data_IF_376879820896
#
_entry.id   IF_376879820896
#
_cell.length_a   1.000
_cell.length_b   1.000
_cell.length_c   1.000
_cell.angle_alpha   90.00
_cell.angle_beta   90.00
_cell.angle_gamma   90.00
#
_symmetry.space_group_name_H-M   'P 1'
#
loop_
_entity.id
_entity.type
_entity.pdbx_description
1 polymer ?
#
# COMPACT_ATOMS: atom_id res chain seq x y z
N UNK A 1 21.30 15.87 11.90
CA UNK A 1 20.25 16.11 11.27
C UNK A 1 19.62 14.59 11.79
N UNK A 2 18.30 15.15 11.70
CA UNK A 2 17.42 14.15 11.83
C UNK A 2 16.12 14.63 10.55
N UNK A 3 15.32 13.34 10.15
CA UNK A 3 14.31 13.58 9.20
C UNK A 3 12.71 12.43 10.00
N UNK A 4 11.90 12.97 9.74
CA UNK A 4 10.75 12.47 10.11
C UNK A 4 9.78 12.13 8.43
N UNK A 5 9.24 11.17 8.41
CA UNK A 5 7.85 11.39 7.59
C UNK A 5 6.97 10.05 8.08
N UNK A 6 5.74 10.44 7.41
CA UNK A 6 4.31 9.71 7.73
C UNK A 6 3.41 9.38 6.48
N UNK A 7 3.14 8.00 6.75
CA UNK A 7 2.36 7.86 5.52
C UNK A 7 0.82 7.54 6.15
N UNK A 8 -0.64 7.81 5.74
CA UNK A 8 -1.55 7.80 5.97
C UNK A 8 -2.10 5.90 5.41
N UNK A 9 -2.42 5.08 5.89
CA UNK A 9 -2.93 3.51 5.52
C UNK A 9 -4.66 3.85 4.85
N UNK A 10 -5.00 2.81 4.74
CA UNK A 10 -5.89 3.00 3.30
C UNK A 10 -7.25 2.03 3.77
N UNK A 11 -8.49 2.13 3.39
CA UNK A 11 -9.62 1.01 3.23
C UNK A 11 -9.89 1.12 2.23
N UNK A 12 -10.08 -0.41 1.42
CA UNK A 12 -11.08 -0.24 0.23
C UNK A 12 -12.11 0.23 0.22
N UNK A 13 -12.65 0.77 -0.68
CA UNK A 13 -14.47 0.97 -0.78
C UNK A 13 -14.88 -0.44 -2.15
N UNK A 14 -13.75 -0.54 -2.99
CA UNK A 14 -14.36 -1.82 -4.14
C UNK A 14 -13.06 -1.58 -5.53
N UNK A 15 -13.06 -2.88 -5.56
CA UNK A 15 -12.02 -3.00 -6.84
C UNK A 15 -10.62 -3.63 -6.41
N UNK A 16 -10.89 -3.91 -5.28
CA UNK A 16 -9.77 -5.06 -4.67
C UNK A 16 -9.28 -5.84 -5.36
N UNK A 17 -7.77 -6.22 -5.15
CA UNK A 17 -7.34 -7.73 -6.12
C UNK A 17 -7.09 -7.20 -7.41
N UNK A 18 -7.79 -6.79 -8.26
CA UNK A 18 -7.80 -6.51 -9.61
C UNK A 18 -6.96 -5.46 -10.38
N UNK A 19 -5.78 -4.81 -9.47
CA UNK A 19 -5.17 -3.77 -9.48
C UNK A 19 -3.57 -4.80 -10.02
N UNK A 20 -3.50 -5.87 -9.46
CA UNK A 20 -2.56 -6.80 -9.83
C UNK A 20 -2.04 -6.79 -11.18
N UNK A 21 -0.77 -6.51 -11.49
CA UNK A 21 0.07 -7.12 -13.06
C UNK A 21 -0.32 -8.04 -13.12
N UNK A 22 -1.07 -8.55 -14.56
CA UNK A 22 -1.16 -7.92 -15.32
C UNK A 22 -2.85 -8.14 -15.33
N UNK A 23 -3.90 -8.44 -14.23
CA UNK A 23 -4.88 -8.99 -14.42
C UNK A 23 -5.85 -7.59 -14.95
N UNK A 24 -5.70 -6.41 -14.77
CA UNK A 24 -6.26 -5.58 -14.98
C UNK A 24 -6.44 -5.12 -16.15
N UNK A 25 -5.53 -5.56 -16.94
CA UNK A 25 -5.50 -5.53 -18.49
C UNK A 25 -6.27 -6.17 -19.03
N UNK A 26 -7.24 -7.38 -18.85
CA UNK A 26 -8.05 -8.23 -19.42
C UNK A 26 -9.22 -8.02 -19.05
N UNK A 27 -9.61 -6.57 -18.06
CA UNK A 27 -11.11 -5.95 -17.48
C UNK A 27 -10.97 -4.46 -17.85
N UNK A 28 -11.40 -3.93 -18.74
CA UNK A 28 -11.50 -2.59 -19.48
C UNK A 28 -11.84 -1.88 -18.42
N UNK A 29 -11.57 -1.03 -17.98
CA UNK A 29 -12.28 0.30 -17.26
C UNK A 29 -12.06 -0.12 -15.62
N UNK A 30 -10.97 -1.79 -15.16
CA UNK A 30 -10.51 -1.60 -13.86
C UNK A 30 -10.16 -0.68 -13.47
N UNK A 31 -10.51 -0.55 -11.85
CA UNK A 31 -9.79 0.45 -11.13
C UNK A 31 -10.20 0.17 -9.19
N UNK A 32 -9.26 0.47 -8.75
CA UNK A 32 -9.79 0.62 -7.04
C UNK A 32 -10.48 1.84 -6.64
N UNK A 33 -10.90 1.55 -5.83
CA UNK A 33 -11.44 2.89 -4.91
C UNK A 33 -11.13 2.96 -3.27
N UNK A 34 -9.99 4.21 -2.79
CA UNK A 34 -9.71 3.79 -2.27
C UNK A 34 -9.73 5.25 -0.97
N UNK A 35 -10.24 4.95 0.22
CA UNK A 35 -9.62 5.92 1.09
C UNK A 35 -8.60 6.09 2.08
N UNK A 36 -7.60 7.03 2.43
CA UNK A 36 -7.08 7.33 3.27
C UNK A 36 -7.69 7.41 4.81
N UNK A 37 -7.45 6.90 5.92
CA UNK A 37 -7.72 7.02 7.34
C UNK A 37 -6.84 7.39 7.92
N UNK A 38 -7.25 8.06 9.39
CA UNK A 38 -6.37 8.62 10.19
C UNK A 38 -4.83 7.82 11.04
N UNK A 39 -4.68 6.57 11.07
CA UNK A 39 -3.93 5.48 11.28
C UNK A 39 -2.89 5.82 10.15
N UNK A 40 -1.26 5.71 10.99
CA UNK A 40 -0.66 6.41 10.48
C UNK A 40 0.53 5.30 10.51
N UNK A 41 1.46 5.07 9.22
CA UNK A 41 2.95 4.65 9.49
C UNK A 41 4.08 5.74 9.23
N UNK A 42 4.66 5.75 10.39
CA UNK A 42 6.13 6.80 10.81
C UNK A 42 7.28 6.28 10.93
N UNK A 43 8.70 7.09 10.25
CA UNK A 43 9.84 6.86 9.65
C UNK A 43 10.39 8.10 10.63
N UNK A 44 11.62 7.41 11.22
CA UNK A 44 12.61 8.35 11.82
C UNK A 44 13.81 8.30 11.46
N UNK A 45 14.47 8.80 10.64
CA UNK A 45 15.97 8.87 10.66
C UNK A 45 16.96 9.84 11.59
N UNK A 46 17.83 9.84 12.26
CA UNK A 46 18.78 9.95 12.74
C UNK A 46 20.14 9.90 12.70
N UNK A 47 21.25 10.92 12.51
CA UNK A 47 22.41 10.78 11.90
C UNK A 47 23.14 9.69 13.59
N UNK A 48 23.82 8.34 12.85
CA UNK A 48 25.17 8.10 13.50
C UNK A 48 26.66 8.68 13.59
N UNK A 49 27.59 8.28 14.54
CA UNK A 49 28.64 8.59 14.96
C UNK A 49 29.53 7.68 13.63
N UNK A 50 29.03 6.84 13.47
CA UNK A 50 29.49 5.19 13.05
C UNK A 50 29.22 5.00 11.38
N UNK A 51 29.67 4.38 10.92
CA UNK A 51 28.52 3.84 9.59
C UNK A 51 28.00 3.04 9.75
N UNK A 52 27.84 2.37 10.93
CA UNK A 52 26.39 1.20 11.51
C UNK A 52 24.88 1.78 10.88
N UNK A 53 24.39 0.82 10.61
CA UNK A 53 22.82 0.87 10.26
C UNK A 53 22.10 0.22 11.35
N UNK A 54 21.64 1.30 12.19
CA UNK A 54 20.05 1.13 12.93
C UNK A 54 19.05 0.43 12.75
N UNK A 55 18.48 -0.01 12.55
CA UNK A 55 17.26 -0.56 12.20
C UNK A 55 16.12 -1.14 13.43
N UNK A 56 15.20 0.12 13.90
CA UNK A 56 14.47 -0.60 14.83
C UNK A 56 12.49 -0.05 14.17
N UNK A 57 12.12 -1.84 14.64
CA UNK A 57 10.57 -1.11 14.31
C UNK A 57 9.49 -1.64 15.65
N UNK A 58 9.03 -0.73 16.24
CA UNK A 58 8.42 0.17 17.78
C UNK A 58 7.25 -1.27 18.00
N UNK A 59 6.20 -1.54 16.26
CA UNK A 59 5.26 -1.96 16.78
C UNK A 59 5.33 -3.63 16.00
N UNK A 60 6.70 -4.12 16.40
CA UNK A 60 6.95 -5.75 15.95
C UNK A 60 7.76 -6.15 17.12
N UNK A 61 8.60 -5.21 17.61
CA UNK A 61 9.15 -5.36 18.74
C UNK A 61 10.74 -5.72 17.86
N UNK A 62 11.46 -5.49 16.93
CA UNK A 62 12.43 -5.75 16.40
C UNK A 62 13.47 -4.72 16.18
N UNK A 63 14.45 -5.15 16.73
CA UNK A 63 15.82 -4.11 16.04
C UNK A 63 17.02 -5.10 15.27
N UNK A 64 17.93 -4.27 14.52
CA UNK A 64 18.97 -4.51 14.03
C UNK A 64 19.93 -3.53 13.91
N UNK A 65 21.70 -4.04 14.11
CA UNK A 65 22.47 -3.26 14.34
C UNK A 65 23.67 -3.98 12.64
N UNK A 66 23.30 -3.21 11.58
CA UNK A 66 24.49 -4.32 10.67
C UNK A 66 25.05 -3.22 9.66
N UNK A 67 26.29 -3.89 9.33
CA UNK A 67 27.29 -2.88 8.27
C UNK A 67 25.84 -2.90 6.98
N UNK A 68 26.13 -2.02 6.13
CA UNK A 68 25.91 -1.84 4.86
C UNK A 68 25.92 -2.94 3.85
N UNK A 69 26.94 -3.83 4.16
CA UNK A 69 27.10 -5.58 3.42
C UNK A 69 26.29 -6.30 3.97
N UNK A 70 25.43 -6.09 5.28
CA UNK A 70 25.01 -7.20 5.80
C UNK A 70 23.31 -6.90 4.74
N UNK A 71 22.87 -5.84 5.22
CA UNK A 71 21.77 -5.39 4.81
C UNK A 71 20.94 -6.20 3.14
N UNK A 72 21.16 -7.21 2.53
CA UNK A 72 21.04 -7.93 1.22
C UNK A 72 19.90 -9.14 1.79
N UNK A 73 20.99 -9.37 3.10
CA UNK A 73 20.76 -10.97 3.73
C UNK A 73 20.44 -10.86 5.02
N UNK A 74 19.29 -9.75 5.56
CA UNK A 74 18.71 -9.28 6.68
C UNK A 74 17.26 -9.88 6.39
N UNK A 75 17.30 -10.75 7.49
CA UNK A 75 15.62 -11.51 7.55
C UNK A 75 14.87 -11.10 8.48
N UNK A 76 15.42 -10.26 9.40
CA UNK A 76 14.34 -9.93 10.44
C UNK A 76 13.97 -8.51 10.15
N UNK A 77 14.69 -7.85 9.46
CA UNK A 77 13.69 -6.35 9.34
C UNK A 77 14.05 -6.07 7.37
N UNK A 78 13.88 -7.30 6.79
CA UNK A 78 13.97 -7.70 5.26
C UNK A 78 13.37 -6.07 4.12
N UNK A 79 11.93 -5.76 4.80
CA UNK A 79 11.49 -4.42 3.79
C UNK A 79 12.66 -3.01 4.64
N UNK A 80 12.76 -3.02 5.52
CA UNK A 80 13.53 -1.83 5.94
C UNK A 80 15.01 -2.12 5.59
N UNK A 81 15.83 -2.76 5.79
CA UNK A 81 16.92 -3.46 4.60
C UNK A 81 17.20 -2.78 3.61
N UNK A 82 16.75 -3.71 2.83
CA UNK A 82 16.26 -3.79 1.33
C UNK A 82 16.10 -2.29 0.89
N UNK A 83 15.23 -1.62 1.41
CA UNK A 83 15.06 -0.52 1.14
C UNK A 83 16.10 1.10 1.85
N UNK A 84 16.84 0.78 2.76
CA UNK A 84 17.90 1.49 3.16
C UNK A 84 19.12 0.83 2.17
N UNK A 85 19.34 -0.35 1.67
CA UNK A 85 20.25 -0.75 0.49
C UNK A 85 20.00 -0.16 -0.65
N UNK A 86 18.96 -0.21 -0.97
CA UNK A 86 18.25 0.31 -2.30
C UNK A 86 18.97 2.08 -2.40
N UNK A 87 18.81 2.77 -1.64
CA UNK A 87 18.79 4.32 -1.01
C UNK A 87 20.67 4.26 -1.06
N UNK A 88 21.17 3.33 -0.93
CA UNK A 88 22.46 3.59 -0.53
C UNK A 88 23.08 4.48 0.68
N UNK A 89 22.39 3.97 1.35
CA UNK A 89 22.27 5.05 2.82
C UNK A 89 23.24 4.40 3.83
N UNK A 90 24.56 4.89 4.59
CA UNK A 90 25.19 4.67 5.49
C UNK A 90 24.65 5.47 6.83
N UNK A 91 25.33 5.03 8.12
CA UNK A 91 25.61 5.44 9.09
C UNK A 91 24.21 6.66 9.92
N UNK A 92 23.24 5.21 9.55
CA UNK A 92 22.16 6.17 10.21
C UNK A 92 21.34 4.99 11.27
N UNK A 93 20.23 5.80 11.94
CA UNK A 93 19.34 5.19 13.20
C UNK A 93 17.99 5.17 12.53
N UNK A 94 17.59 3.98 11.87
CA UNK A 94 16.35 4.03 10.77
C UNK A 94 15.26 3.52 12.54
N UNK A 95 14.11 4.58 12.66
CA UNK A 95 13.13 3.95 13.31
C UNK A 95 11.63 4.10 13.17
N UNK A 96 11.08 3.19 13.02
CA UNK A 96 9.46 2.78 12.43
C UNK A 96 8.52 2.72 13.40
N UNK A 97 7.60 2.96 13.29
CA UNK A 97 6.11 2.77 13.33
C UNK A 97 5.02 2.83 13.07
N UNK A 98 4.37 1.72 12.80
CA UNK A 98 2.98 1.39 12.55
C UNK A 98 1.71 1.91 13.04
N UNK A 99 0.65 2.66 13.25
CA UNK A 99 -0.65 2.55 14.42
C UNK A 99 -1.46 1.13 13.89
N UNK A 100 -1.59 0.70 12.64
CA UNK A 100 -2.32 -0.36 12.35
C UNK A 100 -1.79 -1.65 12.74
N UNK A 101 -2.77 -2.65 13.26
CA UNK A 101 -2.07 -3.45 13.66
C UNK A 101 -1.24 -4.33 12.51
N UNK A 102 -0.31 -5.31 12.32
CA UNK A 102 0.04 -6.15 11.78
C UNK A 102 -1.04 -7.01 10.89
N UNK A 103 -1.04 -7.22 9.54
CA UNK A 103 -1.74 -8.39 8.98
C UNK A 103 -3.34 -7.65 9.04
N UNK A 104 -3.63 -6.50 9.51
CA UNK A 104 -4.75 -5.77 9.34
C UNK A 104 -5.96 -5.56 8.08
N UNK A 105 -5.01 -5.96 6.81
CA UNK A 105 -5.55 -5.69 5.46
C UNK A 105 -5.89 -3.92 5.38
N UNK A 106 -5.27 -3.33 6.05
CA UNK A 106 -5.31 -1.24 5.59
C UNK A 106 -4.79 -0.81 4.98
N UNK A 107 -3.23 -1.48 4.29
CA UNK A 107 -2.12 -1.51 3.94
C UNK A 107 -1.15 -0.78 4.92
N UNK A 108 -1.02 -1.57 6.14
CA UNK A 108 0.25 -1.13 6.84
C UNK A 108 1.32 -1.06 6.32
N UNK A 109 1.53 -2.17 6.19
CA UNK A 109 2.68 -2.65 5.58
C UNK A 109 3.33 -1.59 4.43
N UNK A 110 2.60 -1.19 3.29
CA UNK A 110 3.02 0.14 2.20
C UNK A 110 2.72 0.96 2.49
N UNK A 111 1.66 1.74 3.54
CA UNK A 111 2.11 2.78 4.34
C UNK A 111 3.42 3.28 4.84
N UNK A 112 4.20 2.01 5.69
CA UNK A 112 5.11 2.56 6.31
C UNK A 112 6.16 2.53 5.20
N UNK A 113 6.24 1.59 4.39
CA UNK A 113 7.03 1.59 3.00
C UNK A 113 7.19 3.06 2.23
N UNK A 114 6.33 3.56 1.89
CA UNK A 114 6.42 4.82 1.28
C UNK A 114 6.80 5.98 2.16
N UNK A 115 6.23 5.90 3.81
CA UNK A 115 6.78 6.64 4.93
C UNK A 115 8.59 6.71 4.34
N UNK A 116 9.41 5.51 4.55
CA UNK A 116 10.27 4.91 4.78
C UNK A 116 11.28 5.34 3.43
N UNK A 117 10.71 5.48 2.26
CA UNK A 117 10.78 5.56 1.31
C UNK A 117 11.23 7.38 1.01
N UNK A 118 10.52 8.05 1.26
CA UNK A 118 10.05 9.34 1.37
C UNK A 118 11.16 9.68 2.54
N UNK A 119 11.02 9.69 3.91
CA UNK A 119 12.54 9.61 4.61
C UNK A 119 13.56 9.49 4.39
N UNK A 120 14.01 8.15 3.68
CA UNK A 120 15.31 7.79 2.77
C UNK A 120 15.68 8.99 1.61
N UNK A 121 14.84 9.14 0.66
CA UNK A 121 14.91 10.19 0.11
C UNK A 121 15.53 11.77 -0.13
N UNK A 122 14.51 12.18 0.76
CA UNK A 122 15.37 13.25 1.89
C UNK A 122 16.39 13.12 2.92
N UNK A 123 16.91 12.28 2.74
CA UNK A 123 18.07 11.76 3.78
C UNK A 123 19.21 12.06 2.65
N UNK A 124 18.77 10.66 1.83
CA UNK A 124 20.30 11.22 0.58
C UNK A 124 20.13 12.26 -0.50
N UNK A 125 18.83 12.96 -0.23
CA UNK A 125 19.16 14.15 -1.02
C UNK A 125 18.40 13.81 -2.47
N UNK A 126 17.69 12.69 -2.79
CA UNK A 126 17.40 12.35 -4.16
C UNK A 126 16.17 12.92 -4.48
N UNK A 127 16.03 13.66 -5.32
CA UNK A 127 14.52 14.45 -5.52
C UNK A 127 13.99 13.09 -6.83
N UNK A 128 13.06 12.87 -5.78
CA UNK A 128 12.18 11.89 -6.88
C UNK A 128 10.95 12.03 -7.11
N UNK A 129 10.58 11.77 -8.56
CA UNK A 129 9.26 12.07 -8.78
C UNK A 129 8.57 10.83 -7.86
N UNK A 130 7.15 11.32 -7.67
CA UNK A 130 5.75 10.65 -6.87
C UNK A 130 5.92 9.54 -7.20
N UNK A 131 5.71 9.10 -8.82
CA UNK A 131 5.65 7.82 -9.22
C UNK A 131 6.65 6.80 -8.68
N UNK A 132 7.89 7.23 -9.44
CA UNK A 132 9.16 6.54 -9.28
C UNK A 132 9.54 6.54 -7.45
N UNK A 133 8.76 7.08 -6.54
CA UNK A 133 9.26 6.55 -5.19
C UNK A 133 7.95 5.35 -4.83
N UNK A 134 6.59 5.85 -5.72
CA UNK A 134 6.16 4.76 -5.60
C UNK A 134 6.20 3.20 -6.07
N UNK A 135 7.05 3.06 -7.22
CA UNK A 135 8.06 2.29 -7.98
C UNK A 135 8.57 1.56 -7.48
N UNK A 136 9.86 2.14 -6.47
CA UNK A 136 10.42 1.89 -5.17
C UNK A 136 10.08 1.03 -4.25
N UNK A 137 8.90 1.78 -4.00
CA UNK A 137 8.02 1.16 -2.77
C UNK A 137 7.55 -0.37 -2.71
N UNK A 138 6.73 -0.02 -4.06
CA UNK A 138 6.11 -1.48 -4.87
C UNK A 138 6.87 -3.02 -5.00
N UNK A 139 8.24 -2.52 -5.58
CA UNK A 139 9.34 -3.22 -6.16
C UNK A 139 10.15 -4.26 -5.01
N UNK A 140 10.40 -3.28 -3.98
CA UNK A 140 10.83 -3.73 -2.95
C UNK A 140 10.06 -4.79 -1.87
N UNK A 141 9.22 -4.14 -1.68
CA UNK A 141 8.07 -5.00 -0.98
C UNK A 141 7.73 -6.32 -1.66
N UNK A 142 7.37 -6.31 -3.35
CA UNK A 142 7.29 -7.17 -3.68
C UNK A 142 8.59 -8.43 -3.92
N UNK A 143 9.83 -7.93 -3.86
CA UNK A 143 11.13 -8.60 -3.39
C UNK A 143 10.73 -9.25 -1.76
N UNK A 144 9.76 -8.73 -1.10
CA UNK A 144 10.07 -9.49 0.47
C UNK A 144 8.98 -10.39 0.36
N UNK A 145 7.77 -10.06 -0.20
CA UNK A 145 6.64 -11.11 0.11
C UNK A 145 6.95 -11.85 -0.79
N UNK A 146 7.66 -12.23 -2.46
CA UNK A 146 7.99 -12.78 -3.10
C UNK A 146 6.19 -12.80 -3.69
N UNK A 147 5.66 -12.26 -4.04
CA UNK A 147 4.46 -12.47 -4.47
C UNK A 147 4.18 -11.33 -5.31
N UNK A 148 3.01 -11.03 -6.44
CA UNK A 148 2.93 -9.69 -7.34
C UNK A 148 2.00 -9.20 -5.98
N UNK A 149 2.57 -7.72 -6.33
CA UNK A 149 1.50 -6.58 -4.79
C UNK A 149 0.61 -5.63 -6.02
N UNK A 150 -0.06 -5.30 -5.48
CA UNK A 150 -1.39 -4.35 -5.95
C UNK A 150 -0.28 -2.83 -6.26
N UNK A 151 -1.22 -2.08 -7.09
CA UNK A 151 -1.00 -0.63 -6.74
C UNK A 151 -1.75 0.07 -5.74
N UNK A 152 -3.04 0.05 -5.38
CA UNK A 152 -4.15 0.50 -4.86
C UNK A 152 -3.34 1.06 -3.20
N UNK A 153 -2.71 0.06 -2.72
CA UNK A 153 -2.11 0.83 -1.48
C UNK A 153 -1.13 1.87 -1.36
N UNK A 154 -0.31 2.09 -2.21
CA UNK A 154 0.58 2.90 -2.43
C UNK A 154 0.42 4.42 -2.56
N UNK A 155 -1.05 4.85 -3.27
CA UNK A 155 -1.36 6.01 -3.71
C UNK A 155 -2.07 6.68 -2.66
N UNK A 156 -2.81 6.28 -2.06
CA UNK A 156 -3.35 6.79 -0.28
C UNK A 156 -2.62 6.88 0.05
N UNK A 157 -1.35 6.21 0.50
CA UNK A 157 0.00 6.40 1.62
C UNK A 157 0.54 7.77 1.38
N UNK A 158 0.80 8.21 -0.42
CA UNK A 158 1.26 9.10 -0.50
C UNK A 158 0.34 10.49 -1.24
N UNK A 159 -0.62 10.45 -1.45
CA UNK A 159 -1.45 11.43 -1.67
C UNK A 159 -2.58 11.72 -0.88
N UNK A 160 -3.21 10.25 0.31
CA UNK A 160 -3.76 10.89 0.84
C UNK A 160 -5.29 11.11 0.17
N UNK A 161 -6.37 11.50 0.99
CA UNK A 161 -8.48 11.64 0.18
C UNK A 161 -8.70 10.26 0.01
N UNK A 162 -9.07 10.59 -0.88
CA UNK A 162 -10.64 9.99 -1.08
C UNK A 162 -10.07 9.39 -3.02
N UNK A 163 -9.96 8.69 -3.38
CA UNK A 163 -9.28 8.34 -5.28
C UNK A 163 -9.88 7.46 -5.62
N UNK A 164 -10.43 6.99 -6.83
CA UNK A 164 -9.94 5.95 -7.89
C UNK A 164 -8.40 6.25 -8.33
N UNK A 165 -8.33 4.97 -8.37
CA UNK A 165 -6.72 4.25 -8.98
C UNK A 165 -7.24 3.37 -10.25
N UNK A 166 -7.33 4.52 -11.44
CA UNK A 166 -8.09 3.98 -12.87
C UNK A 166 -6.72 3.33 -13.01
N UNK A 167 -6.79 1.66 -14.03
CA UNK A 167 -6.00 0.79 -13.94
C UNK A 167 -5.94 0.97 -15.75
N UNK A 168 -4.98 0.75 -16.47
CA UNK A 168 -4.95 0.98 -17.67
C UNK A 168 -3.64 0.36 -18.33
N UNK A 169 -3.61 -0.05 -19.63
CA UNK A 169 -2.40 -0.66 -20.54
C UNK A 169 -1.20 0.92 -20.42
N UNK A 170 -1.54 2.38 -20.22
CA UNK A 170 -0.98 3.49 -19.99
C UNK A 170 -0.29 2.93 -18.85
N UNK A 171 -0.94 2.51 -17.68
CA UNK A 171 -0.37 2.89 -16.30
C UNK A 171 -1.20 3.30 -15.35
N UNK A 172 -1.20 3.08 -14.28
CA UNK A 172 -2.30 3.60 -13.43
C UNK A 172 -2.40 5.01 -13.06
N UNK A 173 -3.53 5.64 -12.85
CA UNK A 173 -4.25 6.86 -13.05
C UNK A 173 -4.56 7.61 -11.68
N UNK A 174 -4.07 8.37 -10.59
CA UNK A 174 -5.01 8.62 -9.73
C UNK A 174 -6.24 10.01 -9.83
N UNK A 175 -7.40 9.29 -9.72
CA UNK A 175 -8.42 10.53 -10.14
C UNK A 175 -9.02 10.63 -8.54
N UNK A 176 -8.96 12.06 -8.02
CA UNK A 176 -9.16 11.98 -6.67
C UNK A 176 -11.16 12.15 -7.05
N UNK A 177 -11.96 12.05 -5.59
CA UNK A 177 -13.54 11.93 -5.88
C UNK A 177 -13.50 12.95 -4.90
N UNK A 178 -14.42 13.76 -5.52
CA UNK A 178 -14.96 14.69 -4.92
C UNK A 178 -15.71 14.59 -3.76
N UNK A 179 -15.70 14.04 -2.64
CA UNK A 179 -16.39 13.20 -1.69
C UNK A 179 -16.14 14.29 -0.29
N UNK A 180 -16.90 14.90 0.72
CA UNK A 180 -16.11 15.54 1.95
C UNK A 180 -16.39 14.36 3.01
N UNK A 181 -14.89 14.01 3.31
CA UNK A 181 -14.19 13.02 3.92
C UNK A 181 -15.03 12.17 5.17
N UNK A 182 -15.48 13.84 5.88
CA UNK A 182 -16.03 13.77 7.52
C UNK A 182 -17.68 13.15 7.31
N UNK A 183 -18.27 13.06 5.62
CA UNK A 183 -19.52 12.42 5.38
C UNK A 183 -19.55 10.79 5.34
N UNK A 184 -17.99 10.51 4.47
CA UNK A 184 -17.71 9.10 4.36
C UNK A 184 -17.18 9.01 5.90
N UNK A 185 -16.59 9.53 6.98
CA UNK A 185 -16.15 8.90 8.30
C UNK A 185 -17.27 8.40 8.77
N UNK A 186 -18.60 9.44 8.89
CA UNK A 186 -19.61 9.19 9.84
C UNK A 186 -20.61 7.67 9.44
N UNK A 187 -20.03 7.54 8.55
CA UNK A 187 -20.94 6.23 7.35
C UNK A 187 -20.00 4.37 7.66
N UNK A 188 -18.73 4.93 8.04
CA UNK A 188 -17.97 4.06 7.70
C UNK A 188 -17.27 3.39 9.43
N UNK A 189 -17.42 1.82 9.60
CA UNK A 189 -17.25 1.63 11.09
C UNK A 189 -16.06 0.36 10.91
N UNK A 190 -14.61 1.10 10.81
CA UNK A 190 -13.24 0.19 11.11
C UNK A 190 -13.74 -1.53 12.18
N UNK A 191 -13.49 -2.71 11.99
CA UNK A 191 -13.37 -2.95 12.76
C UNK A 191 -12.33 -3.86 12.88
N UNK A 192 -11.25 -4.43 13.74
CA UNK A 192 -10.38 -5.46 13.11
C UNK A 192 -10.91 -6.79 14.51
N UNK A 193 -10.72 -7.79 13.70
CA UNK A 193 -10.69 -8.57 14.14
C UNK A 193 -9.72 -9.26 15.15
N UNK A 194 -9.10 -8.99 15.28
CA UNK A 194 -8.17 -9.94 16.26
C UNK A 194 -6.62 -10.76 15.52
N UNK A 195 -7.04 -11.29 14.30
CA UNK A 195 -6.11 -12.44 13.38
C UNK A 195 -5.72 -11.31 12.47
N UNK A 196 -4.71 -11.46 11.91
CA UNK A 196 -3.27 -11.29 10.74
C UNK A 196 -4.45 -12.14 9.79
N UNK A 197 -4.08 -11.52 8.66
CA UNK A 197 -4.69 -11.99 7.65
C UNK A 197 -3.07 -12.26 6.63
N UNK A 198 -2.72 -13.07 5.77
CA UNK A 198 -1.99 -13.20 4.93
C UNK A 198 -2.75 -13.00 3.59
N UNK A 199 -2.48 -11.73 2.90
CA UNK A 199 -3.25 -12.13 1.17
C UNK A 199 -2.43 -12.11 0.84
N UNK A 200 -1.24 -12.61 0.52
CA UNK A 200 -0.24 -12.78 -0.60
C UNK A 200 -0.27 -13.80 -1.05
N UNK A 201 -0.87 -15.42 -0.29
CA UNK A 201 -1.06 -16.69 -0.79
C UNK A 201 -2.23 -16.51 -1.57
N UNK A 202 -3.32 -16.11 -1.25
CA UNK A 202 -4.89 -15.87 -2.23
C UNK A 202 -4.08 -15.40 -3.46
N UNK A 203 -3.53 -13.95 -3.31
CA UNK A 203 -3.39 -12.97 -4.61
C UNK A 203 -2.59 -13.80 -5.29
N UNK A 204 -1.35 -14.59 -5.46
CA UNK A 204 -0.92 -15.40 -6.05
C UNK A 204 -1.76 -17.08 -6.88
N UNK A 205 -2.24 -17.63 -6.35
CA UNK A 205 -3.01 -18.41 -6.89
C UNK A 205 -4.63 -18.13 -7.42
N UNK A 206 -5.38 -17.09 -6.97
CA UNK A 206 -6.14 -16.46 -7.71
C UNK A 206 -5.40 -15.61 -9.32
N UNK A 207 -4.58 -15.10 -9.03
CA UNK A 207 -4.25 -14.87 -10.39
C UNK A 207 -3.05 -15.44 -11.37
N UNK A 208 -2.88 -16.97 -10.75
CA UNK A 208 -2.32 -18.09 -11.69
C UNK A 208 -3.56 -18.48 -12.52
N UNK A 209 -5.00 -18.75 -11.73
CA UNK A 209 -6.23 -19.00 -12.11
C UNK A 209 -6.62 -18.42 -13.04
N UNK A 210 -6.86 -16.87 -13.32
CA UNK A 210 -7.23 -16.24 -14.04
C UNK A 210 -6.23 -16.14 -15.30
N UNK A 211 -4.81 -16.25 -15.19
CA UNK A 211 -4.04 -16.41 -16.76
C UNK A 211 -4.48 -17.59 -17.28
N UNK A 212 -4.48 -18.95 -16.65
CA UNK A 212 -5.02 -20.32 -16.95
C UNK A 212 -6.04 -20.64 -17.70
N UNK A 213 -6.99 -19.22 -17.72
CA UNK A 213 -8.45 -19.47 -18.31
C UNK A 213 -9.52 -19.58 -17.33
N UNK A 214 -9.46 -20.05 -16.38
CA UNK A 214 -10.93 -19.77 -15.40
C UNK A 214 -11.90 -19.04 -15.40
N UNK A 215 -13.12 -19.58 -16.19
CA UNK A 215 -14.13 -18.99 -16.05
C UNK A 215 -14.82 -17.69 -15.33
N UNK A 216 -14.88 -19.00 -14.22
CA UNK A 216 -15.36 -18.77 -12.53
C UNK A 216 -14.86 -17.47 -12.36
N UNK A 217 -13.08 -17.62 -12.26
CA UNK A 217 -12.19 -16.14 -11.71
C UNK A 217 -12.79 -15.10 -12.84
N UNK A 218 -12.91 -15.33 -13.80
CA UNK A 218 -12.94 -14.23 -14.64
C UNK A 218 -13.90 -13.81 -14.51
N UNK A 219 -15.17 -14.45 -14.37
CA UNK A 219 -16.41 -13.58 -14.17
C UNK A 219 -16.64 -13.26 -12.58
N UNK A 220 -15.65 -13.45 -11.70
CA UNK A 220 -15.87 -12.66 -10.33
C UNK A 220 -15.38 -10.97 -10.82
N UNK A 221 -13.75 -11.85 -11.56
CA UNK A 221 -13.36 -9.93 -11.44
C UNK A 221 -14.08 -8.85 -12.53
N UNK A 222 -14.85 -9.20 -13.63
CA UNK A 222 -16.11 -8.61 -14.15
C UNK A 222 -16.81 -8.20 -13.20
N UNK A 223 -17.33 -8.49 -12.20
CA UNK A 223 -18.32 -7.99 -11.11
C UNK A 223 -17.48 -7.16 -10.26
N UNK A 224 -15.88 -7.45 -9.85
CA UNK A 224 -15.43 -6.59 -9.40
C UNK A 224 -15.28 -5.34 -9.98
N UNK A 225 -14.81 -5.09 -11.20
CA UNK A 225 -14.50 -3.93 -12.12
C UNK A 225 -16.20 -3.35 -11.99
N UNK A 226 -17.17 -3.68 -12.45
CA UNK A 226 -18.82 -3.52 -12.42
C UNK A 226 -18.90 -2.65 -11.00
N UNK A 227 -18.70 -3.55 -9.49
CA UNK A 227 -19.26 -2.87 -8.67
C UNK A 227 -18.11 -1.74 -7.98
N UNK A 228 -16.95 -1.75 -8.50
CA UNK A 228 -16.03 -0.78 -8.43
C UNK A 228 -16.60 0.81 -9.07
N UNK A 229 -17.22 0.58 -10.71
CA UNK A 229 -17.73 1.08 -11.12
C UNK A 229 -19.00 2.15 -10.42
N UNK A 230 -19.99 1.25 -10.07
CA UNK A 230 -21.01 1.54 -9.68
C UNK A 230 -21.01 2.00 -8.06
N UNK A 231 -19.64 2.20 -7.37
CA UNK A 231 -19.00 2.43 -6.23
C UNK A 231 -18.59 4.21 -6.59
N UNK A 232 -17.90 4.31 -7.40
CA UNK A 232 -17.17 5.64 -7.93
C UNK A 232 -18.59 6.40 -8.48
N UNK A 233 -19.75 5.75 -9.01
CA UNK A 233 -20.93 6.80 -9.08
C UNK A 233 -21.58 7.12 -7.87
N UNK A 234 -22.16 6.10 -7.08
CA UNK A 234 -22.56 6.40 -6.09
C UNK A 234 -21.77 7.57 -4.76
N UNK A 235 -20.77 7.10 -4.87
CA UNK A 235 -19.44 8.24 -4.45
C UNK A 235 -19.58 9.65 -4.58
N UNK A 236 -20.04 9.96 -6.40
CA UNK A 236 -19.69 10.70 -6.90
C UNK A 236 -20.66 11.92 -7.01
N UNK A 237 -21.98 11.21 -6.56
CA UNK A 237 -23.85 11.62 -6.16
C UNK A 237 -24.17 11.64 -5.13
N UNK A 238 -23.24 11.45 -3.57
CA UNK A 238 -23.53 11.35 -2.63
C UNK A 238 -24.73 10.63 -2.54
N UNK A 239 -24.84 9.47 -2.95
CA UNK A 239 -25.77 8.46 -2.86
C UNK A 239 -25.45 7.52 -1.98
N UNK A 240 -25.42 7.63 -0.72
CA UNK A 240 -25.01 6.63 0.68
C UNK A 240 -25.43 5.34 0.96
N UNK A 241 -26.70 5.45 0.13
CA UNK A 241 -27.55 3.85 -0.13
C UNK A 241 -26.69 2.92 -1.47
N UNK A 242 -26.46 3.59 -2.43
CA UNK A 242 -25.67 3.02 -3.43
C UNK A 242 -24.49 2.54 -2.86
N UNK A 243 -23.42 3.07 -2.03
CA UNK A 243 -22.45 2.80 -1.65
C UNK A 243 -22.45 1.77 -1.16
N UNK A 244 -23.66 1.96 0.32
CA UNK A 244 -23.59 0.73 1.44
C UNK A 244 -23.96 -0.62 0.68
N UNK A 245 -24.88 -0.12 -0.93
CA UNK A 245 -25.18 -1.39 -1.63
C UNK A 245 -23.76 -2.25 -2.90
N UNK A 246 -23.23 -1.59 -2.99
CA UNK A 246 -21.92 -1.97 -3.49
C UNK A 246 -20.85 -2.30 -2.60
N UNK A 247 -21.07 -2.25 -1.18
CA UNK A 247 -20.18 -2.85 -0.29
C UNK A 247 -20.77 -3.90 0.19
N UNK A 248 -21.54 -4.34 -0.19
CA UNK A 248 -22.65 -5.67 0.39
C UNK A 248 -22.06 -6.35 -1.01
N UNK A 249 -22.06 -5.70 -2.06
CA UNK A 249 -21.67 -6.56 -3.44
C UNK A 249 -20.45 -7.37 -3.56
N UNK A 250 -19.39 -6.26 -2.87
CA UNK A 250 -18.42 -6.69 -3.24
C UNK A 250 -17.68 -7.83 -2.24
N UNK A 251 -18.63 -7.88 -0.89
CA UNK A 251 -18.09 -8.98 -0.47
C UNK A 251 -19.45 -10.49 -0.72
#
# INVERSE_FOLDING_TARGET
>A
MRISASAPTRIDLAGGTIDIWPLYLFHAGAQTLNAAISLRARARIEARPDDRIELISEDIDKQENLSFEQLPNDDTLPLLSKLVHRFGVRGIRLVTRAESPAGAGIAGSSALNVAVCGALAAWSGQDLESEALLDIAKDVEAQVIKVPTGLQDYRPALYGGIAAVELAAGGPRRVAIDVDPRELERRIVLCYTGEPRNSGTNNWEITKRHIDGDPHVFDCFERIRDTAAAMREALTRGDWDGMAASLSTEW
#
